data_IF_636935989329
#
_entry.id   IF_636935989329
#
_cell.length_a   1.000
_cell.length_b   1.000
_cell.length_c   1.000
_cell.angle_alpha   90.00
_cell.angle_beta   90.00
_cell.angle_gamma   90.00
#
_symmetry.space_group_name_H-M   'P 1'
#
loop_
_entity.id
_entity.type
_entity.pdbx_description
1 polymer ?
#
# COMPACT_ATOMS: atom_id res chain seq x y z
N UNK A 1 -3.31 -25.65 -10.80
CA UNK A 1 -2.43 -25.18 -9.78
C UNK A 1 -2.97 -23.78 -9.72
N UNK A 2 -4.28 -23.26 -9.36
CA UNK A 2 -4.64 -22.02 -8.56
C UNK A 2 -5.67 -22.63 -7.69
N UNK A 3 -6.59 -23.56 -8.05
CA UNK A 3 -7.85 -23.43 -6.80
C UNK A 3 -7.14 -23.57 -5.27
N UNK A 4 -6.59 -24.68 -5.07
CA UNK A 4 -5.87 -25.48 -3.94
C UNK A 4 -4.95 -24.19 -2.83
N UNK A 5 -4.89 -23.18 -3.43
CA UNK A 5 -4.34 -21.58 -2.55
C UNK A 5 -5.31 -20.81 -2.01
N UNK A 6 -6.12 -21.35 -2.39
CA UNK A 6 -7.87 -20.03 -2.43
C UNK A 6 -8.14 -20.07 -1.32
N UNK A 7 -8.51 -20.74 0.08
CA UNK A 7 -8.78 -20.86 1.30
C UNK A 7 -7.41 -20.52 2.11
N UNK A 8 -6.32 -20.49 1.69
CA UNK A 8 -5.40 -19.85 2.42
C UNK A 8 -5.27 -18.15 2.23
N UNK A 9 -5.42 -17.66 0.77
CA UNK A 9 -5.69 -16.89 0.73
C UNK A 9 -6.45 -16.22 0.99
N UNK A 10 -7.57 -16.59 1.48
CA UNK A 10 -8.71 -15.96 1.60
C UNK A 10 -9.16 -15.91 3.60
N UNK A 11 -8.50 -17.01 4.22
CA UNK A 11 -7.55 -16.85 5.72
C UNK A 11 -6.61 -15.84 6.06
N UNK A 12 -5.64 -15.64 5.17
CA UNK A 12 -4.87 -14.66 5.53
C UNK A 12 -5.78 -13.28 5.40
N UNK A 13 -6.34 -12.40 4.07
CA UNK A 13 -6.86 -11.92 3.87
C UNK A 13 -8.10 -11.39 5.16
N UNK A 14 -8.55 -12.33 5.60
CA UNK A 14 -9.65 -12.28 6.67
C UNK A 14 -8.91 -12.29 8.41
N UNK A 15 -7.82 -12.73 8.74
CA UNK A 15 -7.33 -12.66 9.48
C UNK A 15 -5.82 -11.85 10.19
N UNK A 16 -5.45 -11.50 9.15
CA UNK A 16 -4.07 -10.60 8.95
C UNK A 16 -4.91 -8.96 9.61
N UNK A 17 -5.21 -8.57 8.36
CA UNK A 17 -6.27 -7.49 8.75
C UNK A 17 -6.70 -6.94 10.16
N UNK A 18 -7.55 -8.06 10.55
CA UNK A 18 -8.36 -8.47 11.66
C UNK A 18 -6.88 -7.94 13.46
N UNK A 19 -5.88 -8.73 12.90
CA UNK A 19 -4.52 -9.47 14.10
C UNK A 19 -3.69 -7.86 13.70
N UNK A 20 -3.94 -7.21 12.37
CA UNK A 20 -2.82 -6.07 12.35
C UNK A 20 -3.19 -4.93 12.11
N UNK A 21 -3.72 -4.86 10.92
CA UNK A 21 -3.65 -3.73 10.16
C UNK A 21 -4.76 -2.62 11.00
N UNK A 22 -6.08 -3.71 11.59
CA UNK A 22 -6.96 -2.82 12.55
C UNK A 22 -6.38 -2.49 13.63
N UNK A 23 -6.01 -3.15 14.32
CA UNK A 23 -4.92 -2.38 15.81
C UNK A 23 -4.18 -1.06 14.87
N UNK A 24 -3.53 -1.15 13.82
CA UNK A 24 -2.25 -0.28 13.53
C UNK A 24 -3.08 1.14 12.85
N UNK A 25 -4.73 0.88 11.94
CA UNK A 25 -5.44 1.90 11.93
C UNK A 25 -6.30 2.55 13.16
N UNK A 26 -6.09 2.03 14.04
CA UNK A 26 -6.78 2.71 15.51
C UNK A 26 -6.03 3.13 16.51
N UNK A 27 -4.65 2.65 16.62
CA UNK A 27 -3.77 3.70 16.64
C UNK A 27 -2.94 4.65 16.12
N UNK A 28 -3.29 4.70 14.94
CA UNK A 28 -2.89 5.69 13.76
C UNK A 28 -3.70 6.74 13.93
N UNK A 29 -5.28 6.39 13.83
CA UNK A 29 -6.41 7.63 13.98
C UNK A 29 -6.23 7.96 15.40
N UNK A 30 -6.36 7.26 16.98
CA UNK A 30 -6.14 7.95 18.02
C UNK A 30 -4.64 8.79 18.20
N UNK A 31 -3.68 7.94 17.79
CA UNK A 31 -2.14 8.98 18.11
C UNK A 31 -2.39 10.38 17.10
N UNK A 32 -2.64 10.05 15.89
CA UNK A 32 -2.63 11.40 14.82
C UNK A 32 -3.83 12.48 15.18
N UNK A 33 -4.54 11.70 15.93
CA UNK A 33 -5.71 12.98 16.88
C UNK A 33 -5.17 13.94 17.95
N UNK A 34 -4.60 12.94 18.56
CA UNK A 34 -3.75 13.50 19.84
C UNK A 34 -2.64 14.42 19.35
N UNK A 35 -1.40 13.96 18.56
CA UNK A 35 -0.46 14.41 17.91
C UNK A 35 -0.99 14.52 16.58
N UNK A 36 -1.30 16.02 15.92
CA UNK A 36 -1.93 16.20 15.18
C UNK A 36 -0.59 17.41 14.22
N UNK A 37 0.44 17.08 14.32
CA UNK A 37 1.85 17.97 13.70
C UNK A 37 2.18 16.69 12.44
N UNK A 38 2.86 17.33 11.41
CA UNK A 38 3.60 17.10 10.86
C UNK A 38 5.07 16.30 11.23
N UNK A 39 4.82 14.97 11.73
CA UNK A 39 5.85 14.23 11.90
C UNK A 39 5.25 12.39 11.95
N UNK A 40 4.21 12.42 12.63
CA UNK A 40 3.58 11.22 12.48
C UNK A 40 4.24 10.46 13.90
N UNK A 41 4.22 8.77 13.09
CA UNK A 41 4.90 7.59 14.11
C UNK A 41 6.35 8.26 14.75
N UNK A 42 7.21 9.04 14.24
CA UNK A 42 8.27 9.48 14.77
C UNK A 42 8.34 10.67 15.84
N UNK A 43 6.93 11.30 15.85
CA UNK A 43 7.10 12.31 17.10
C UNK A 43 6.44 11.11 18.18
N UNK A 44 5.53 9.92 18.17
CA UNK A 44 4.65 9.73 18.63
C UNK A 44 5.90 8.51 19.29
N UNK A 45 6.88 7.95 18.80
CA UNK A 45 8.13 7.48 19.45
C UNK A 45 9.02 8.80 20.61
N UNK A 46 9.04 9.20 19.40
CA UNK A 46 9.63 10.46 20.65
C UNK A 46 9.30 10.88 21.60
N UNK A 47 8.05 11.52 21.68
CA UNK A 47 7.02 11.35 22.75
C UNK A 47 6.84 10.06 24.03
N UNK A 48 6.99 9.22 23.65
CA UNK A 48 7.14 7.80 24.43
C UNK A 48 8.48 7.07 25.10
N UNK A 49 9.41 6.88 23.94
CA UNK A 49 10.58 7.02 24.57
C UNK A 49 11.81 7.53 24.38
N UNK A 50 11.50 9.00 23.68
CA UNK A 50 12.64 9.76 23.57
C UNK A 50 13.34 9.99 22.43
N UNK A 51 13.95 10.83 21.94
CA UNK A 51 14.24 11.83 20.69
C UNK A 51 14.98 10.31 19.57
N UNK A 52 16.14 9.76 20.35
CA UNK A 52 16.52 8.38 19.90
C UNK A 52 15.78 7.58 18.93
N UNK A 53 14.97 7.06 19.79
CA UNK A 53 14.11 6.20 19.43
C UNK A 53 13.60 6.19 18.30
N UNK A 54 12.64 7.68 18.29
CA UNK A 54 11.97 8.71 17.48
C UNK A 54 12.76 8.39 15.99
N UNK A 55 14.22 9.52 16.09
CA UNK A 55 15.13 8.91 15.14
C UNK A 55 15.22 7.46 14.14
N UNK A 56 15.29 6.83 15.18
CA UNK A 56 15.25 5.08 14.59
C UNK A 56 14.42 4.91 14.04
N UNK A 57 12.82 5.38 14.59
CA UNK A 57 12.15 4.59 13.59
C UNK A 57 12.03 5.34 12.38
N UNK A 58 11.97 6.85 12.49
CA UNK A 58 12.00 7.82 11.41
C UNK A 58 13.20 7.33 10.28
N UNK A 59 14.52 6.49 10.94
CA UNK A 59 15.53 6.61 9.58
C UNK A 59 15.17 5.08 9.07
N UNK A 60 14.14 4.15 9.73
CA UNK A 60 13.92 2.81 9.26
C UNK A 60 12.94 3.16 8.00
N UNK A 61 11.65 4.20 8.51
CA UNK A 61 11.10 4.35 7.32
C UNK A 61 11.22 4.92 6.30
N UNK A 62 12.08 5.74 6.58
CA UNK A 62 12.50 6.67 5.29
C UNK A 62 13.39 5.73 4.08
N UNK A 63 14.10 4.84 5.19
CA UNK A 63 15.07 3.98 4.09
C UNK A 63 14.03 2.74 3.16
N UNK A 64 12.86 2.40 3.82
CA UNK A 64 11.44 1.77 3.37
C UNK A 64 11.45 2.64 2.44
N UNK A 65 10.66 3.56 2.62
CA UNK A 65 10.11 4.72 1.73
C UNK A 65 10.99 4.62 0.14
N UNK A 66 12.47 4.92 0.75
CA UNK A 66 13.16 5.02 -0.31
C UNK A 66 13.27 4.05 -1.70
N UNK A 67 13.54 2.50 -0.66
CA UNK A 67 13.51 1.27 -1.63
C UNK A 67 12.05 0.96 -2.51
N UNK A 68 10.60 1.74 -1.90
CA UNK A 68 9.51 1.36 -2.14
C UNK A 68 9.40 2.70 -3.38
N UNK A 69 9.83 3.56 -3.39
CA UNK A 69 9.84 4.77 -4.28
C UNK A 69 10.36 4.30 -5.43
N UNK A 70 11.48 3.31 -5.30
CA UNK A 70 12.43 2.37 -6.48
C UNK A 70 11.93 1.50 -7.15
N UNK A 71 11.09 1.08 -6.03
CA UNK A 71 10.05 0.03 -6.66
C UNK A 71 9.12 0.24 -7.92
N UNK A 72 8.54 0.78 -7.29
CA UNK A 72 7.06 1.66 -8.18
C UNK A 72 7.48 1.56 -9.75
N UNK A 73 8.16 3.01 -9.95
CA UNK A 73 8.21 3.09 -11.37
C UNK A 73 9.47 1.63 -12.54
N UNK A 74 9.53 1.03 -11.71
CA UNK A 74 10.26 -0.10 -11.97
C UNK A 74 9.29 -0.99 -12.35
N UNK A 75 8.33 -1.02 -11.46
CA UNK A 75 6.71 -1.93 -11.29
C UNK A 75 5.83 -1.57 -12.66
N UNK A 76 6.20 -0.35 -12.65
CA UNK A 76 5.14 0.46 -14.06
C UNK A 76 5.69 0.01 -15.28
N UNK A 77 7.19 0.23 -15.58
CA UNK A 77 7.79 -0.38 -16.95
C UNK A 77 7.48 -1.65 -17.39
N UNK A 78 7.70 -2.63 -16.19
CA UNK A 78 7.41 -3.62 -16.24
C UNK A 78 6.12 -3.83 -16.70
N UNK A 79 4.92 -3.45 -16.50
CA UNK A 79 3.91 -3.34 -17.24
C UNK A 79 3.57 -2.70 -18.45
N UNK A 80 4.35 -1.62 -18.52
CA UNK A 80 4.29 -0.86 -19.85
C UNK A 80 5.30 -1.99 -20.90
N UNK A 81 6.44 -2.71 -20.63
CA UNK A 81 7.22 -3.21 -21.46
C UNK A 81 6.57 -4.77 -22.63
N UNK A 82 5.07 -4.97 -21.98
CA UNK A 82 4.15 -5.84 -22.35
C UNK A 82 3.57 -4.79 -24.03
N UNK A 83 2.97 -3.64 -23.88
CA UNK A 83 3.06 -2.79 -25.37
C UNK A 83 4.33 -2.31 -25.99
N UNK A 84 5.26 -2.18 -25.44
CA UNK A 84 6.53 -1.20 -25.69
C UNK A 84 7.73 -2.22 -24.90
N UNK A 85 8.12 -3.17 -26.03
CA UNK A 85 9.40 -3.80 -25.96
C UNK A 85 10.73 -3.38 -25.46
N UNK A 86 10.60 -1.90 -25.99
CA UNK A 86 12.40 -0.69 -25.91
C UNK A 86 12.20 -0.39 -24.68
N UNK A 87 10.86 -0.54 -23.79
CA UNK A 87 11.33 -0.11 -22.07
C UNK A 87 12.10 -1.32 -21.69
N UNK A 88 12.09 -2.73 -21.76
CA UNK A 88 12.07 -3.99 -20.78
C UNK A 88 13.32 -3.93 -20.64
N UNK A 89 14.21 -3.58 -21.47
CA UNK A 89 16.31 -3.32 -21.44
C UNK A 89 17.27 -2.49 -21.45
N UNK A 90 18.36 -2.06 -21.20
CA UNK A 90 19.00 -1.27 -21.17
C UNK A 90 18.94 0.54 -20.93
N UNK A 91 19.40 1.18 -21.95
CA UNK A 91 19.71 2.27 -21.36
C UNK A 91 18.18 3.03 -21.48
N UNK A 92 17.05 2.59 -22.95
CA UNK A 92 15.99 3.23 -23.30
C UNK A 92 15.32 3.19 -21.12
N UNK A 93 15.70 1.52 -20.77
CA UNK A 93 14.40 1.64 -19.62
C UNK A 93 15.01 2.38 -18.29
N UNK A 94 16.58 2.67 -18.57
CA UNK A 94 17.14 3.70 -17.53
C UNK A 94 16.48 5.19 -17.71
N UNK A 95 16.23 5.80 -18.88
CA UNK A 95 16.05 7.05 -19.02
C UNK A 95 14.53 7.07 -18.84
N UNK A 96 13.71 6.04 -19.12
CA UNK A 96 12.23 5.88 -18.79
C UNK A 96 12.01 6.10 -17.54
N UNK A 97 12.69 5.03 -16.19
CA UNK A 97 12.42 5.42 -14.89
C UNK A 97 13.49 6.78 -14.57
N UNK A 98 14.30 6.88 -15.02
CA UNK A 98 14.58 8.19 -14.82
C UNK A 98 13.64 9.67 -14.71
N UNK A 99 12.85 9.84 -15.86
CA UNK A 99 11.76 10.46 -16.75
C UNK A 99 10.45 10.02 -15.80
N UNK A 100 10.09 8.91 -15.64
CA UNK A 100 9.06 8.70 -15.11
C UNK A 100 9.58 9.58 -13.58
N UNK A 101 10.34 8.98 -12.60
CA UNK A 101 10.29 9.87 -11.29
C UNK A 101 10.66 11.13 -11.37
N UNK A 102 11.13 11.80 -12.36
CA UNK A 102 11.66 13.34 -12.89
C UNK A 102 9.72 14.17 -12.84
N UNK A 103 9.18 13.60 -13.69
CA UNK A 103 7.82 14.01 -13.90
C UNK A 103 7.00 13.51 -12.45
N UNK A 104 7.00 12.36 -11.66
CA UNK A 104 6.38 12.48 -10.79
C UNK A 104 6.67 12.97 -9.48
N UNK A 105 7.94 13.59 -9.49
CA UNK A 105 8.92 14.68 -8.64
C UNK A 105 7.75 15.96 -9.12
N UNK A 106 8.26 15.89 -10.69
CA UNK A 106 7.67 17.51 -10.44
C UNK A 106 5.63 17.72 -10.01
N UNK A 107 5.27 16.95 -10.47
CA UNK A 107 3.84 16.67 -10.30
C UNK A 107 3.20 17.20 -8.88
N UNK A 108 4.40 16.05 -8.06
CA UNK A 108 4.34 16.17 -6.48
C UNK A 108 4.39 17.90 -6.07
N UNK A 109 5.08 18.07 -6.70
CA UNK A 109 5.90 19.62 -6.71
C UNK A 109 4.38 20.98 -6.83
N UNK A 110 3.75 21.00 -7.88
CA UNK A 110 2.76 21.34 -8.24
C UNK A 110 1.25 21.17 -7.45
N UNK A 111 1.65 20.38 -6.19
CA UNK A 111 -0.09 20.04 -5.24
C UNK A 111 -0.03 18.36 -5.41
N UNK A 112 -0.25 18.12 -4.06
CA UNK A 112 -0.97 16.82 -3.38
C UNK A 112 -1.99 16.88 -3.79
N UNK A 113 -2.82 17.50 -3.82
CA UNK A 113 -4.28 17.74 -4.30
C UNK A 113 -4.46 17.23 -5.75
N UNK A 114 -3.77 17.52 -6.97
CA UNK A 114 -3.71 16.75 -8.15
C UNK A 114 -3.32 15.45 -7.78
N UNK A 115 -2.38 14.89 -7.29
CA UNK A 115 -1.43 13.61 -7.17
C UNK A 115 -3.10 12.74 -6.53
N UNK A 116 -3.35 13.60 -4.94
CA UNK A 116 -4.87 12.94 -4.70
C UNK A 116 -6.12 12.92 -5.71
N UNK A 117 -6.37 13.23 -6.42
CA UNK A 117 -7.34 13.37 -7.58
C UNK A 117 -7.30 12.35 -8.86
N UNK A 118 -5.70 12.60 -9.17
CA UNK A 118 -5.44 11.19 -10.07
C UNK A 118 -4.99 9.77 -9.70
N UNK A 119 -4.82 9.87 -8.38
CA UNK A 119 -5.15 8.64 -7.15
C UNK A 119 -6.14 7.99 -7.35
N UNK A 120 -7.43 9.12 -7.06
CA UNK A 120 -8.55 8.57 -6.75
C UNK A 120 -9.26 7.79 -8.38
N UNK A 121 -9.08 8.52 -9.25
CA UNK A 121 -10.05 8.74 -10.35
C UNK A 121 -9.19 7.02 -11.26
N UNK A 122 -7.46 6.50 -10.73
CA UNK A 122 -7.18 5.45 -11.04
C UNK A 122 -7.27 4.36 -10.46
N UNK A 123 -7.43 4.79 -8.75
CA UNK A 123 -8.69 3.67 -8.08
C UNK A 123 -9.45 3.24 -8.55
N UNK A 124 -10.48 3.98 -8.96
CA UNK A 124 -11.82 3.68 -9.48
C UNK A 124 -11.54 2.91 -10.71
N UNK A 125 -11.08 3.91 -12.03
CA UNK A 125 -10.54 3.05 -12.99
C UNK A 125 -10.35 1.64 -12.80
N UNK A 126 -9.22 1.54 -12.17
CA UNK A 126 -8.11 -0.13 -11.84
C UNK A 126 -9.56 -0.97 -11.21
N UNK A 127 -10.61 -0.51 -10.15
CA UNK A 127 -10.95 -1.55 -9.51
C UNK A 127 -12.21 -1.89 -10.09
N UNK A 128 -12.72 -0.98 -11.43
CA UNK A 128 -13.56 -1.30 -11.89
C UNK A 128 -14.17 -2.78 -12.36
N UNK A 129 -12.97 -3.29 -13.83
CA UNK A 129 -12.86 -4.37 -14.37
C UNK A 129 -13.26 -5.47 -13.17
N UNK A 130 -12.39 -5.12 -11.45
CA UNK A 130 -12.39 -6.64 -11.07
C UNK A 130 -13.99 -6.65 -10.13
N UNK A 131 -14.60 -5.63 -10.36
CA UNK A 131 -16.18 -5.44 -9.38
C UNK A 131 -16.73 -5.71 -10.95
N UNK A 132 -16.64 -5.67 -12.01
CA UNK A 132 -17.76 -5.94 -13.13
C UNK A 132 -17.41 -7.95 -13.36
N UNK A 133 -15.68 -8.22 -13.71
CA UNK A 133 -15.96 -9.70 -13.48
C UNK A 133 -15.92 -10.07 -12.20
N UNK A 134 -16.23 -10.13 -11.37
CA UNK A 134 -17.01 -10.25 -10.17
C UNK A 134 -18.23 -10.61 -9.98
N UNK A 135 -19.08 -9.13 -10.54
CA UNK A 135 -20.54 -9.67 -11.11
C UNK A 135 -20.75 -10.40 -11.80
N UNK A 136 -20.14 -10.84 -13.03
CA UNK A 136 -20.23 -12.03 -14.01
C UNK A 136 -19.86 -13.30 -13.14
N UNK A 137 -18.92 -13.30 -12.51
CA UNK A 137 -18.53 -13.90 -11.79
C UNK A 137 -19.40 -15.12 -10.78
N UNK A 138 -20.81 -14.09 -10.12
CA UNK A 138 -21.44 -14.25 -9.27
C UNK A 138 -22.34 -15.74 -9.87
N UNK A 139 -22.82 -16.01 -10.81
CA UNK A 139 -23.68 -16.83 -11.03
C UNK A 139 -22.90 -18.09 -11.29
N UNK A 140 -21.47 -18.27 -11.68
CA UNK A 140 -20.74 -19.19 -11.68
C UNK A 140 -20.05 -19.76 -10.81
N UNK A 141 -20.13 -19.00 -9.33
CA UNK A 141 -19.10 -19.38 -7.91
C UNK A 141 -19.69 -20.75 -7.72
N UNK A 142 -18.63 -21.87 -7.50
CA UNK A 142 -19.07 -22.96 -6.84
C UNK A 142 -18.31 -22.95 -5.51
N UNK A 143 -19.61 -22.70 -4.15
CA UNK A 143 -18.66 -22.47 -3.35
C UNK A 143 -17.67 -23.92 -2.67
N UNK A 144 -18.53 -24.84 -3.03
CA UNK A 144 -17.14 -26.11 -2.62
C UNK A 144 -15.51 -25.75 -3.24
N UNK A 145 -15.37 -24.96 -3.89
CA UNK A 145 -13.73 -24.37 -4.47
C UNK A 145 -13.00 -23.76 -3.32
N UNK A 146 -14.17 -22.91 -2.68
CA UNK A 146 -13.44 -22.05 -1.76
C UNK A 146 -12.97 -22.65 -0.47
N UNK A 147 -13.15 -24.04 -0.21
CA UNK A 147 -12.83 -24.90 0.83
C UNK A 147 -11.42 -25.95 0.35
N UNK A 148 -11.11 -25.78 -1.05
CA UNK A 148 -9.61 -26.89 -1.47
C UNK A 148 -8.51 -25.89 -0.58
N UNK A 149 -7.60 -27.23 -0.03
CA UNK A 149 -6.36 -26.13 0.63
C UNK A 149 -5.22 -27.26 0.28
N UNK A 150 -4.26 -26.89 -0.49
CA UNK A 150 -3.41 -27.60 -0.05
C UNK A 150 -2.12 -27.09 0.42
N UNK A 151 -1.49 -27.67 1.56
CA UNK A 151 -0.42 -26.71 2.18
C UNK A 151 1.07 -27.52 2.21
N UNK A 152 0.75 -28.29 1.14
CA UNK A 152 2.06 -29.16 0.51
C UNK A 152 3.18 -28.58 0.22
N UNK A 153 2.47 -27.38 -0.87
CA UNK A 153 3.38 -26.83 -2.29
C UNK A 153 2.90 -25.06 -1.29
N UNK A 154 2.85 -24.57 -0.60
CA UNK A 154 2.69 -23.39 0.22
C UNK A 154 4.30 -22.91 0.21
N UNK A 155 4.59 -21.79 -0.28
CA UNK A 155 6.03 -20.95 -0.11
C UNK A 155 5.47 -20.04 1.04
N UNK A 156 5.14 -20.10 2.35
CA UNK A 156 5.04 -19.75 3.32
C UNK A 156 5.63 -18.29 3.29
N UNK A 157 7.14 -17.98 2.69
CA UNK A 157 7.98 -16.98 3.29
C UNK A 157 7.29 -16.05 2.19
N UNK A 158 7.33 -15.97 0.83
CA UNK A 158 6.66 -15.48 -0.33
C UNK A 158 5.16 -15.02 0.39
N UNK A 159 3.74 -15.84 0.82
CA UNK A 159 2.87 -15.94 1.21
C UNK A 159 2.67 -15.04 2.68
N UNK A 160 3.48 -15.36 3.58
CA UNK A 160 3.32 -14.04 4.57
C UNK A 160 4.11 -12.70 4.15
N UNK A 161 4.69 -12.51 3.28
CA UNK A 161 5.56 -11.23 2.80
C UNK A 161 4.68 -10.62 1.79
N UNK A 162 4.27 -11.22 0.91
CA UNK A 162 3.17 -10.89 0.07
C UNK A 162 1.78 -10.30 1.25
N UNK A 163 1.09 -10.96 1.99
CA UNK A 163 0.20 -10.52 2.61
C UNK A 163 0.49 -9.44 3.65
N UNK A 164 1.89 -9.31 4.26
CA UNK A 164 1.94 -8.53 5.40
C UNK A 164 2.45 -6.82 4.30
N UNK A 165 2.95 -7.11 2.90
CA UNK A 165 2.98 -5.69 2.48
C UNK A 165 1.87 -5.43 1.80
N UNK A 166 0.86 -6.13 0.88
CA UNK A 166 -0.36 -5.77 0.99
C UNK A 166 -1.29 -5.10 2.09
N UNK A 167 -0.93 -5.14 3.26
CA UNK A 167 -1.86 -5.09 4.64
C UNK A 167 -1.21 -3.91 5.42
N UNK A 168 -0.24 -3.91 5.83
CA UNK A 168 0.82 -2.82 6.12
C UNK A 168 0.76 -1.33 5.34
N UNK A 169 1.00 -0.73 6.60
CA UNK A 169 1.86 1.02 5.93
C UNK A 169 0.43 1.69 6.38
N UNK A 170 -0.41 1.13 6.58
CA UNK A 170 -1.63 2.50 7.14
C UNK A 170 -1.11 3.70 8.14
N UNK A 171 0.22 3.55 8.95
CA UNK A 171 0.53 4.56 9.79
C UNK A 171 1.20 5.43 8.86
N UNK A 172 1.59 5.35 7.82
CA UNK A 172 1.96 6.74 6.61
C UNK A 172 1.20 7.84 6.74
N UNK A 173 0.08 7.64 7.11
CA UNK A 173 -1.02 9.08 6.42
C UNK A 173 -0.48 10.16 7.46
N UNK A 174 -0.22 9.33 9.03
CA UNK A 174 0.07 10.01 10.21
C UNK A 174 1.34 11.34 9.83
N UNK A 175 2.00 11.15 8.82
CA UNK A 175 3.10 11.87 8.64
C UNK A 175 2.71 12.89 7.43
N UNK A 176 1.31 12.92 7.65
CA UNK A 176 0.46 13.95 6.61
C UNK A 176 -0.38 14.32 7.48
N UNK A 177 -0.31 14.34 8.30
CA UNK A 177 -1.46 14.62 9.57
C UNK A 177 -1.86 16.28 9.42
N UNK A 178 -0.93 16.84 9.43
CA UNK A 178 -0.99 18.15 9.33
C UNK A 178 -1.49 19.53 7.95
N UNK A 179 -1.81 18.52 7.26
CA UNK A 179 -2.35 18.60 5.53
C UNK A 179 -3.73 18.52 5.68
N UNK A 180 -4.16 17.17 6.54
CA UNK A 180 -5.27 16.83 6.59
C UNK A 180 -6.38 18.50 7.41
N UNK A 181 -7.31 18.46 6.92
CA UNK A 181 -8.20 19.65 7.37
C UNK A 181 -8.86 18.62 8.39
N UNK A 182 -8.99 18.97 9.45
CA UNK A 182 -9.29 18.79 10.75
C UNK A 182 -8.75 16.93 11.16
N UNK A 183 -7.40 16.89 11.01
CA UNK A 183 -6.85 15.54 11.48
C UNK A 183 -7.53 14.53 12.22
N UNK A 184 -8.46 15.05 13.44
CA UNK A 184 -8.71 14.79 14.94
C UNK A 184 -10.37 13.88 14.60
N UNK A 185 -10.80 14.61 13.27
CA UNK A 185 -12.20 13.61 13.08
C UNK A 185 -12.01 13.12 11.34
N UNK A 186 -11.13 13.56 10.82
CA UNK A 186 -11.28 13.39 9.10
C UNK A 186 -10.38 12.33 9.62
N UNK A 187 -8.94 11.87 10.08
CA UNK A 187 -8.57 10.54 10.12
C UNK A 187 -9.07 9.03 10.79
N UNK A 188 -10.12 9.40 11.53
CA UNK A 188 -10.49 8.09 12.16
C UNK A 188 -11.67 7.66 11.11
N UNK A 189 -12.54 9.29 10.85
CA UNK A 189 -13.48 8.40 9.73
C UNK A 189 -13.21 7.86 8.47
N UNK A 190 -11.74 8.25 7.88
CA UNK A 190 -11.02 8.06 6.84
C UNK A 190 -10.97 6.76 6.57
N UNK A 191 -10.38 5.75 7.96
CA UNK A 191 -9.67 4.97 8.69
C UNK A 191 -10.74 3.79 9.18
N UNK A 192 -11.91 4.24 9.39
CA UNK A 192 -13.33 3.34 9.50
C UNK A 192 -14.32 3.71 8.55
#
# INVERSE_FOLDING_TARGET
MGEARLLLAIIGFLVLPVIWSIPETLITAELGAMFPENGGYIVWVASALGPYWGFQQGWMKWLSGVIDNVLYPVLFLDYLKSGVPALGRGATRAFAVVGLMAVLTLLSYRGLTVVGWVAICLGVFSLLPFFVMGLIALPRLRPARWLVIDLHNVDWNLYLNTLFWNLNYWDSISTLAGEVKNPGKTLPKALF
#
